data_IF_221385995083
#
_entry.id   IF_221385995083
#
_cell.length_a   1.000
_cell.length_b   1.000
_cell.length_c   1.000
_cell.angle_alpha   90.00
_cell.angle_beta   90.00
_cell.angle_gamma   90.00
#
_symmetry.space_group_name_H-M   'P 1'
#
loop_
_entity.id
_entity.type
_entity.pdbx_description
1 polymer ?
#
# COMPACT_ATOMS: atom_id res chain seq x y z
N UNK A 1 -3.27 -1.96 17.91
CA UNK A 1 -3.83 -2.49 16.81
C UNK A 1 -5.15 -2.24 16.27
N UNK A 2 -5.85 -2.74 17.04
CA UNK A 2 -7.29 -1.95 15.96
C UNK A 2 -7.39 -0.50 15.56
N UNK A 3 -6.72 -0.03 16.30
CA UNK A 3 -7.15 1.53 16.58
C UNK A 3 -6.23 1.86 14.98
N UNK A 4 -4.88 1.33 14.83
CA UNK A 4 -4.02 1.33 13.88
C UNK A 4 -4.76 0.60 12.70
N UNK A 5 -5.17 -0.01 12.59
CA UNK A 5 -6.13 -0.99 11.53
C UNK A 5 -7.55 0.04 10.75
N UNK A 6 -8.52 0.17 11.96
CA UNK A 6 -9.12 0.94 11.11
C UNK A 6 -8.26 2.13 11.05
N UNK A 7 -7.43 2.90 11.37
CA UNK A 7 -7.40 4.01 10.81
C UNK A 7 -6.46 3.60 9.10
N UNK A 8 -5.34 2.82 9.25
CA UNK A 8 -5.20 2.86 7.91
C UNK A 8 -6.24 1.95 7.12
N UNK A 9 -7.02 1.45 7.30
CA UNK A 9 -7.85 1.11 6.48
C UNK A 9 -9.24 2.08 5.87
N UNK A 10 -9.25 2.99 6.73
CA UNK A 10 -10.27 4.79 6.37
C UNK A 10 -9.14 5.25 5.40
N UNK A 11 -8.14 5.18 5.72
CA UNK A 11 -7.09 5.33 4.62
C UNK A 11 -6.68 5.11 3.25
N UNK A 12 -7.29 4.60 3.15
CA UNK A 12 -7.34 3.12 2.47
C UNK A 12 -8.68 3.45 1.22
N UNK A 13 -9.74 2.97 2.04
CA UNK A 13 -11.25 3.50 1.68
C UNK A 13 -11.61 5.31 1.20
N UNK A 14 -10.71 5.64 1.55
CA UNK A 14 -11.27 7.91 1.46
C UNK A 14 -10.18 8.37 0.88
N UNK A 15 -9.15 7.97 0.72
CA UNK A 15 -7.71 8.58 0.24
C UNK A 15 -6.95 7.48 -0.98
N UNK A 16 -6.84 6.41 -1.15
CA UNK A 16 -6.14 5.57 -1.99
C UNK A 16 -6.32 5.32 -2.53
N UNK A 17 -7.90 4.21 -2.57
CA UNK A 17 -8.81 3.88 -3.61
C UNK A 17 -9.38 5.38 -4.59
N UNK A 18 -9.90 6.65 -4.05
CA UNK A 18 -10.22 7.42 -4.53
C UNK A 18 -9.42 7.71 -5.76
N UNK A 19 -8.33 7.75 -4.89
CA UNK A 19 -7.17 8.72 -6.03
C UNK A 19 -6.65 7.98 -7.29
N UNK A 20 -5.83 6.44 -6.91
CA UNK A 20 -4.94 5.84 -7.03
C UNK A 20 -6.28 4.59 -7.61
N UNK A 21 -7.36 4.54 -7.75
CA UNK A 21 -8.28 3.35 -8.23
C UNK A 21 -9.47 3.61 -8.10
N UNK A 22 -9.93 4.76 -9.08
CA UNK A 22 -11.52 5.58 -9.32
C UNK A 22 -12.14 4.62 -9.93
N UNK A 23 -11.41 4.13 -10.94
CA UNK A 23 -12.30 3.14 -11.65
C UNK A 23 -11.48 1.60 -12.30
N UNK A 24 -11.88 0.85 -12.45
CA UNK A 24 -11.27 -0.34 -12.68
C UNK A 24 -11.40 -0.47 -14.15
N UNK A 25 -10.25 -0.34 -14.76
CA UNK A 25 -9.83 -0.55 -16.53
C UNK A 25 -9.17 -1.87 -17.06
N UNK A 26 -9.85 -2.64 -17.46
CA UNK A 26 -9.54 -4.21 -18.00
C UNK A 26 -8.73 -3.71 -19.20
N UNK A 27 -7.39 -4.10 -19.21
CA UNK A 27 -6.49 -3.81 -20.58
C UNK A 27 -6.04 -5.45 -20.77
N UNK A 28 -5.01 -5.24 -21.97
CA UNK A 28 -3.76 -6.61 -22.31
C UNK A 28 -2.80 -6.72 -21.72
N UNK A 29 -2.61 -5.91 -20.66
CA UNK A 29 -1.55 -6.17 -19.69
C UNK A 29 -2.40 -6.51 -18.21
N UNK A 30 -1.35 -6.21 -16.87
CA UNK A 30 -1.78 -6.21 -15.78
C UNK A 30 -2.53 -4.81 -15.64
N UNK A 31 -3.50 -4.82 -14.82
CA UNK A 31 -3.93 -3.75 -14.74
C UNK A 31 -4.45 -3.71 -12.96
N UNK A 32 -4.66 -2.85 -11.93
CA UNK A 32 -5.06 -3.23 -11.04
C UNK A 32 -6.45 -2.65 -10.78
N UNK A 33 -6.76 -3.65 -9.99
CA UNK A 33 -8.13 -3.86 -9.47
C UNK A 33 -9.03 -3.54 -7.91
N UNK A 34 -7.41 -3.38 -6.96
CA UNK A 34 -7.74 -3.46 -5.53
C UNK A 34 -6.01 -2.86 -4.84
N UNK A 35 -6.66 -1.97 -3.84
CA UNK A 35 -5.59 -1.75 -2.89
C UNK A 35 -5.92 -2.00 -1.03
N UNK A 36 -5.42 -2.59 -0.71
CA UNK A 36 -5.61 -3.36 0.51
C UNK A 36 -4.47 -3.07 1.37
N UNK A 37 -4.99 -3.33 2.80
CA UNK A 37 -3.71 -3.60 4.25
C UNK A 37 -3.53 -4.93 5.00
N UNK A 38 -2.84 -5.07 5.36
CA UNK A 38 -2.38 -6.33 5.77
C UNK A 38 -1.19 -6.57 6.79
N UNK A 39 -1.60 -6.79 8.04
CA UNK A 39 -0.31 -7.20 9.33
C UNK A 39 0.56 -8.13 8.30
N UNK A 40 1.91 -8.27 8.84
CA UNK A 40 2.84 -9.35 8.90
C UNK A 40 3.52 -8.75 10.10
N UNK A 41 3.47 -9.25 10.96
CA UNK A 41 3.99 -8.85 12.43
C UNK A 41 3.90 -8.12 12.57
N UNK A 42 4.81 -6.79 13.19
CA UNK A 42 4.49 -5.69 13.18
C UNK A 42 4.57 -4.62 11.80
N UNK A 43 4.32 -5.24 10.92
CA UNK A 43 4.81 -4.34 9.70
C UNK A 43 2.67 -4.15 9.18
N UNK A 44 2.64 -3.38 8.73
CA UNK A 44 1.30 -3.13 7.91
C UNK A 44 1.75 -2.97 6.78
N UNK A 45 1.02 -3.62 5.86
CA UNK A 45 1.54 -3.10 4.36
C UNK A 45 0.21 -3.08 3.24
N UNK A 46 0.63 -1.68 2.91
CA UNK A 46 -0.14 -1.36 1.80
C UNK A 46 0.22 -2.05 0.49
N UNK A 47 -1.24 -2.88 0.07
CA UNK A 47 -0.58 -3.52 -0.95
C UNK A 47 -1.70 -3.53 -2.44
N UNK A 48 -1.00 -3.12 -3.31
CA UNK A 48 -2.24 -2.90 -4.70
C UNK A 48 -2.47 -4.24 -5.23
N UNK A 49 -3.85 -4.93 -5.58
CA UNK A 49 -3.58 -6.10 -6.33
C UNK A 49 -4.04 -5.67 -8.24
N UNK A 50 -3.18 -6.49 -9.06
CA UNK A 50 -3.55 -6.80 -10.16
C UNK A 50 -4.10 -8.26 -10.89
N UNK A 51 -4.99 -7.63 -11.72
CA UNK A 51 -5.50 -8.88 -12.26
C UNK A 51 -4.35 -8.75 -13.68
N UNK A 52 -4.65 -9.93 -14.33
CA UNK A 52 -3.92 -10.18 -16.00
C UNK A 52 -4.97 -10.39 -17.19
N UNK A 53 -4.50 -9.44 -17.91
CA UNK A 53 -5.14 -9.31 -19.25
C UNK A 53 -4.85 -9.90 -20.00
N UNK A 54 -3.48 -10.41 -19.99
CA UNK A 54 -2.54 -11.36 -20.98
C UNK A 54 -2.75 -12.67 -20.99
N UNK A 55 -3.04 -12.76 -22.52
CA UNK A 55 -4.13 -14.26 -22.81
C UNK A 55 -3.27 -15.69 -22.03
N UNK A 56 -2.04 -15.91 -21.90
CA UNK A 56 -1.31 -16.80 -21.35
C UNK A 56 -1.46 -16.63 -19.37
N UNK A 57 -2.04 -15.88 -18.88
CA UNK A 57 -2.14 -16.02 -17.33
C UNK A 57 -3.48 -15.45 -17.08
N UNK A 58 -4.82 -15.06 -18.45
CA UNK A 58 -5.67 -14.08 -18.02
C UNK A 58 -6.66 -14.17 -17.04
N UNK A 59 -6.81 -13.69 -16.34
CA UNK A 59 -7.40 -12.87 -14.95
C UNK A 59 -7.10 -13.15 -13.82
N UNK A 60 -5.95 -13.81 -13.66
CA UNK A 60 -5.19 -14.77 -12.58
C UNK A 60 -4.70 -13.46 -11.72
N UNK A 61 -4.73 -13.15 -10.34
CA UNK A 61 -4.67 -11.85 -9.81
C UNK A 61 -3.34 -12.37 -8.89
N UNK A 62 -2.58 -10.92 -8.70
CA UNK A 62 -1.23 -10.87 -7.84
C UNK A 62 -1.66 -9.60 -6.70
N UNK A 63 -0.38 -10.06 -5.68
CA UNK A 63 -0.65 -8.42 -4.67
C UNK A 63 1.05 -8.30 -5.20
N UNK A 64 1.09 -6.81 -5.13
CA UNK A 64 2.11 -5.67 -5.35
C UNK A 64 2.36 -4.98 -4.13
N UNK A 65 2.97 -5.05 -3.26
CA UNK A 65 3.45 -4.42 -1.81
C UNK A 65 3.65 -2.71 -2.24
N UNK A 66 3.50 -1.54 -1.91
CA UNK A 66 4.01 -0.24 -2.30
C UNK A 66 4.44 0.52 -1.03
N UNK A 67 4.27 0.39 0.19
CA UNK A 67 4.59 1.01 1.55
C UNK A 67 3.86 0.11 2.40
N UNK A 68 4.67 0.24 3.48
CA UNK A 68 4.67 -0.18 4.87
C UNK A 68 4.90 1.08 6.50
N UNK A 69 3.86 0.35 7.03
CA UNK A 69 4.24 0.98 8.53
C UNK A 69 5.01 -0.38 9.55
N UNK A 70 6.34 0.10 9.70
CA UNK A 70 6.48 -0.77 10.94
C UNK A 70 6.31 -0.28 12.24
N UNK A 71 5.93 -0.56 13.19
CA UNK A 71 5.20 -0.20 14.53
C UNK A 71 6.29 -0.45 15.43
N UNK A 72 7.12 0.74 15.98
CA UNK A 72 8.53 0.24 16.12
C UNK A 72 8.21 0.99 18.08
N UNK A 73 7.26 1.62 18.16
CA UNK A 73 6.71 2.24 19.33
C UNK A 73 5.47 2.74 19.75
N UNK A 74 4.96 3.18 20.91
CA UNK A 74 3.72 3.35 20.85
C UNK A 74 3.25 4.94 20.10
N UNK A 75 2.09 5.44 19.14
CA UNK A 75 2.45 5.83 18.10
C UNK A 75 3.40 6.42 17.47
N UNK A 76 4.67 5.40 16.98
CA UNK A 76 5.85 5.76 16.22
C UNK A 76 6.15 4.66 15.28
N UNK A 77 6.18 5.25 14.03
CA UNK A 77 6.17 4.45 12.93
C UNK A 77 7.48 4.60 12.21
N UNK A 78 8.16 3.48 11.82
CA UNK A 78 9.30 4.15 10.37
C UNK A 78 7.95 3.09 9.24
N UNK A 79 8.23 4.07 8.15
CA UNK A 79 7.94 4.30 6.46
C UNK A 79 9.03 3.47 6.07
N UNK A 80 8.68 2.10 5.42
CA UNK A 80 9.34 1.79 4.49
C UNK A 80 8.57 1.81 2.84
N UNK A 81 9.57 1.80 2.01
CA UNK A 81 9.30 1.54 0.66
C UNK A 81 9.64 0.42 -0.50
N UNK A 82 8.89 0.11 -0.75
CA UNK A 82 8.75 -1.75 -1.51
C UNK A 82 9.65 -0.86 -2.49
N UNK A 83 11.01 -1.38 -3.11
CA UNK A 83 11.58 -1.17 -4.42
C UNK A 83 11.31 -2.28 -5.31
N UNK A 84 11.35 -1.82 -6.42
CA UNK A 84 11.39 -2.84 -7.58
C UNK A 84 12.28 -4.02 -7.94
N UNK A 85 12.95 -3.73 -6.77
CA UNK A 85 14.65 -4.88 -6.32
C UNK A 85 13.39 -6.22 -5.69
N UNK A 86 12.36 -6.05 -5.26
CA UNK A 86 11.94 -6.63 -4.31
C UNK A 86 12.45 -6.39 -2.47
N UNK A 87 13.10 -5.17 -2.11
CA UNK A 87 13.17 -4.94 -1.01
C UNK A 87 12.78 -3.95 -0.60
N UNK A 88 12.56 -3.83 0.90
CA UNK A 88 11.86 -2.58 1.62
C UNK A 88 13.35 -1.66 1.76
N UNK A 89 12.90 -0.35 1.78
CA UNK A 89 13.94 0.73 2.32
C UNK A 89 12.97 1.42 3.05
N UNK A 90 13.61 1.90 4.53
CA UNK A 90 13.46 2.73 5.07
C UNK A 90 13.69 4.29 4.69
N UNK A 91 12.18 4.60 4.52
CA UNK A 91 12.29 6.54 4.12
C UNK A 91 11.95 7.53 5.13
N UNK A 92 11.23 7.20 6.12
CA UNK A 92 11.00 8.05 7.68
C UNK A 92 10.85 6.88 8.51
N UNK A 93 11.49 7.70 9.96
CA UNK A 93 12.04 7.40 10.98
C UNK A 93 10.89 7.61 12.20
N UNK A 94 10.28 7.07 13.23
CA UNK A 94 9.05 7.71 14.04
C UNK A 94 8.53 8.95 14.02
N UNK A 95 7.36 8.66 13.05
CA UNK A 95 6.83 9.36 12.63
C UNK A 95 5.18 8.47 13.58
N UNK A 96 4.63 9.92 13.94
CA UNK A 96 3.18 9.61 14.75
C UNK A 96 2.38 8.81 13.54
N UNK A 97 1.16 8.24 13.67
CA UNK A 97 0.14 7.76 12.67
C UNK A 97 -0.15 8.63 11.57
N UNK A 98 -0.39 9.93 12.58
CA UNK A 98 -1.17 10.77 11.78
C UNK A 98 -0.38 11.41 10.45
N UNK A 99 1.63 11.95 11.12
CA UNK A 99 2.31 12.16 10.16
C UNK A 99 2.69 10.84 9.42
N UNK A 100 2.60 9.99 9.41
CA UNK A 100 2.99 8.47 8.77
C UNK A 100 1.92 8.58 7.88
N UNK A 101 0.20 8.60 7.97
CA UNK A 101 -0.51 8.58 6.34
C UNK A 101 -0.34 9.98 5.92
N UNK A 102 0.10 11.00 5.77
CA UNK A 102 0.31 12.14 5.42
C UNK A 102 1.37 11.81 4.56
N UNK A 103 2.50 11.26 4.77
CA UNK A 103 3.89 10.90 4.04
C UNK A 103 3.43 9.87 3.50
N UNK A 104 3.19 9.14 3.90
CA UNK A 104 2.41 8.20 2.49
C UNK A 104 1.00 8.93 1.22
N UNK A 105 0.57 9.99 1.85
CA UNK A 105 -0.13 10.42 0.79
C UNK A 105 0.48 11.88 -0.22
N UNK A 106 1.66 12.23 0.42
CA UNK A 106 2.05 13.24 0.03
C UNK A 106 3.26 12.94 -0.65
N UNK A 107 4.13 11.64 -0.43
CA UNK A 107 5.12 11.37 -1.33
C UNK A 107 5.07 10.76 -2.19
N UNK A 108 5.29 11.00 -3.23
CA UNK A 108 4.94 9.84 -4.87
C UNK A 108 5.89 8.49 -4.42
N UNK A 109 6.85 8.54 -3.99
CA UNK A 109 7.66 7.37 -4.04
C UNK A 109 7.02 6.33 -2.81
N UNK A 110 5.92 6.43 -2.29
CA UNK A 110 5.50 6.03 -1.65
C UNK A 110 4.13 5.13 -2.19
N UNK A 111 3.84 6.02 -3.63
CA UNK A 111 2.27 6.00 -4.46
C UNK A 111 2.19 4.43 -4.98
N UNK A 112 0.99 3.78 -5.31
CA UNK A 112 1.00 2.59 -6.14
C UNK A 112 1.52 3.00 -7.48
N UNK A 113 2.13 1.83 -8.35
CA UNK A 113 2.39 2.27 -9.48
C UNK A 113 0.98 2.01 -10.27
#
# INVERSE_FOLDING_TARGET
MVAVTAACQRFIDEILKPRFLPVIRPTQFNYPIDIHGKWRGTRYRFIQRYRSGIPETLNEEFDSPFAALDWVARDRFDIQWYRHTGAWHCLYRSLSLTEALNAIETDSVLHPL
#
